data_IF_506368983238
#
_entry.id   IF_506368983238
#
_cell.length_a   1.000
_cell.length_b   1.000
_cell.length_c   1.000
_cell.angle_alpha   90.00
_cell.angle_beta   90.00
_cell.angle_gamma   90.00
#
_symmetry.space_group_name_H-M   'P 1'
#
loop_
_entity.id
_entity.type
_entity.pdbx_description
1 polymer ?
#
# COMPACT_ATOMS: atom_id res chain seq x y z
N UNK A 1 -40.10 20.64 -7.30
CA UNK A 1 -38.91 20.96 -7.95
C UNK A 1 -37.47 21.08 -7.15
N UNK A 2 -38.05 22.13 -5.98
CA UNK A 2 -36.39 21.97 -5.43
C UNK A 2 -35.77 21.39 -4.19
N UNK A 3 -36.80 19.99 -3.79
CA UNK A 3 -36.27 19.24 -2.83
C UNK A 3 -34.96 18.11 -3.71
N UNK A 4 -35.85 18.05 -5.45
CA UNK A 4 -34.40 17.26 -6.04
C UNK A 4 -33.67 17.61 -6.45
N UNK A 5 -33.41 18.82 -6.36
CA UNK A 5 -32.09 19.65 -6.93
C UNK A 5 -30.91 18.84 -5.51
N UNK A 6 -31.69 19.09 -3.62
CA UNK A 6 -30.80 18.59 -2.80
C UNK A 6 -30.61 17.42 -2.85
N UNK A 7 -31.21 16.18 -3.51
CA UNK A 7 -30.77 14.78 -3.45
C UNK A 7 -29.46 14.44 -4.51
N UNK A 8 -29.41 15.09 -5.77
CA UNK A 8 -28.60 14.78 -6.97
C UNK A 8 -27.27 15.47 -5.96
N UNK A 9 -26.93 16.72 -5.01
CA UNK A 9 -25.60 16.61 -4.35
C UNK A 9 -25.37 15.72 -3.31
N UNK A 10 -26.08 14.94 -3.15
CA UNK A 10 -25.67 14.09 -2.01
C UNK A 10 -25.04 12.96 -1.95
N UNK A 11 -25.33 12.45 -3.82
CA UNK A 11 -25.10 10.98 -4.55
C UNK A 11 -23.67 11.45 -4.89
N UNK A 12 -23.22 12.61 -5.09
CA UNK A 12 -22.01 12.57 -6.03
C UNK A 12 -20.79 12.20 -4.80
N UNK A 13 -20.65 11.92 -3.26
CA UNK A 13 -20.13 11.80 -2.61
C UNK A 13 -19.38 9.93 -2.54
N UNK A 14 -19.02 9.45 -3.63
CA UNK A 14 -19.24 8.13 -3.77
C UNK A 14 -17.84 8.14 -4.42
N UNK A 15 -17.13 9.05 -3.86
CA UNK A 15 -15.66 9.18 -3.75
C UNK A 15 -14.96 7.92 -4.83
N UNK A 16 -14.89 7.79 -5.51
CA UNK A 16 -13.89 6.70 -6.57
C UNK A 16 -13.31 5.56 -5.67
N UNK A 17 -13.90 4.55 -6.11
CA UNK A 17 -12.86 3.18 -5.70
C UNK A 17 -11.99 2.82 -6.35
N UNK A 18 -11.09 3.42 -6.27
CA UNK A 18 -9.48 2.97 -7.54
C UNK A 18 -9.84 1.57 -7.08
N UNK A 19 -10.02 0.43 -8.08
CA UNK A 19 -10.25 -1.02 -8.27
C UNK A 19 -9.32 -1.20 -6.86
N UNK A 20 -9.31 -2.19 -5.88
CA UNK A 20 -9.10 -2.20 -4.89
C UNK A 20 -7.86 -3.45 -5.07
N UNK A 21 -6.70 -3.05 -5.50
CA UNK A 21 -5.38 -4.00 -5.44
C UNK A 21 -5.73 -4.91 -4.89
N UNK A 22 -5.03 -6.31 -5.09
CA UNK A 22 -4.81 -7.41 -4.03
C UNK A 22 -4.00 -7.03 -3.01
N UNK A 23 -4.69 -7.58 -1.85
CA UNK A 23 -3.33 -6.87 -0.35
C UNK A 23 -2.52 -8.17 -0.33
N UNK A 24 -1.37 -7.89 -0.83
CA UNK A 24 -0.21 -8.34 -0.28
C UNK A 24 0.09 -8.66 1.10
N UNK A 25 0.38 -10.05 1.89
CA UNK A 25 0.93 -9.69 3.28
C UNK A 25 2.49 -9.69 3.28
N UNK A 26 2.94 -9.60 4.65
CA UNK A 26 4.44 -9.14 4.69
C UNK A 26 5.00 -10.16 4.30
N UNK A 27 4.66 -11.50 4.52
CA UNK A 27 5.21 -12.93 4.16
C UNK A 27 5.47 -13.12 2.77
N UNK A 28 4.40 -12.98 1.58
CA UNK A 28 4.76 -12.62 0.05
C UNK A 28 5.44 -11.76 0.08
N UNK A 29 5.56 -10.64 0.30
CA UNK A 29 6.69 -9.51 -0.15
C UNK A 29 8.03 -10.29 0.73
N UNK A 30 8.37 -10.90 1.28
CA UNK A 30 9.43 -11.52 1.81
C UNK A 30 10.10 -12.64 1.17
N UNK A 31 9.10 -13.50 0.17
CA UNK A 31 9.29 -14.23 -0.52
C UNK A 31 9.40 -14.12 -2.20
N UNK A 32 9.63 -12.65 -2.06
CA UNK A 32 9.04 -12.28 -3.90
C UNK A 32 9.75 -11.43 -3.78
N UNK A 33 11.29 -10.93 -3.82
CA UNK A 33 12.26 -9.71 -3.96
C UNK A 33 11.62 -8.47 -4.85
N UNK A 34 11.07 -8.81 -6.12
CA UNK A 34 11.03 -8.15 -7.37
C UNK A 34 9.81 -7.72 -6.46
N UNK A 35 8.33 -8.32 -6.70
CA UNK A 35 7.25 -8.04 -6.08
C UNK A 35 7.59 -6.61 -4.61
N UNK A 36 8.54 -7.20 -3.67
CA UNK A 36 8.81 -6.02 -2.76
C UNK A 36 9.22 -5.12 -3.84
N UNK A 37 10.28 -4.88 -4.04
CA UNK A 37 11.09 -4.00 -5.02
C UNK A 37 10.20 -3.03 -5.69
N UNK A 38 9.57 -3.66 -6.82
CA UNK A 38 8.29 -2.72 -7.41
C UNK A 38 7.71 -2.37 -6.48
N UNK A 39 7.33 -2.85 -5.37
CA UNK A 39 5.92 -1.84 -4.65
C UNK A 39 6.39 -0.80 -3.86
N UNK A 40 7.77 -1.17 -3.41
CA UNK A 40 8.65 0.03 -2.33
C UNK A 40 8.92 1.09 -3.52
N UNK A 41 9.04 0.71 -4.93
CA UNK A 41 9.51 1.84 -5.89
C UNK A 41 8.26 2.53 -6.31
N UNK A 42 6.57 1.65 -6.28
CA UNK A 42 5.48 2.75 -6.78
C UNK A 42 5.06 3.57 -5.11
N UNK A 43 5.49 3.23 -4.49
CA UNK A 43 5.14 3.46 -2.93
C UNK A 43 5.86 5.07 -3.40
N UNK A 44 7.08 5.02 -3.14
CA UNK A 44 7.73 6.23 -3.43
C UNK A 44 7.42 7.46 -4.68
N UNK A 45 6.91 6.67 -5.33
CA UNK A 45 6.51 8.08 -6.54
C UNK A 45 5.13 8.50 -6.78
N UNK A 46 3.86 7.91 -5.57
CA UNK A 46 3.12 8.64 -4.70
C UNK A 46 3.17 8.67 -3.48
N UNK A 47 3.63 9.49 -2.32
CA UNK A 47 3.74 8.79 -0.78
C UNK A 47 2.47 9.35 -0.61
N UNK A 48 2.14 10.56 -1.13
CA UNK A 48 0.86 11.31 -0.92
C UNK A 48 -0.91 10.23 -0.74
N UNK A 49 -0.97 9.64 -1.96
CA UNK A 49 -2.01 9.12 -1.83
C UNK A 49 -1.46 7.38 -1.42
N UNK A 50 -0.38 6.80 -1.83
CA UNK A 50 -0.15 5.29 -1.60
C UNK A 50 0.41 4.97 -0.15
N UNK A 51 1.10 6.05 0.56
CA UNK A 51 1.98 5.70 1.93
C UNK A 51 0.95 4.77 2.63
N UNK A 52 -0.33 5.38 2.97
CA UNK A 52 -1.56 4.65 3.85
C UNK A 52 -1.74 3.34 3.22
N UNK A 53 -1.62 2.86 2.46
CA UNK A 53 -2.17 1.68 1.67
C UNK A 53 -1.88 0.34 2.55
N UNK A 54 -2.56 -0.54 2.50
CA UNK A 54 -1.84 -1.77 3.16
C UNK A 54 -0.96 -2.29 2.39
N UNK A 55 -0.98 -2.63 0.91
CA UNK A 55 0.41 -3.00 0.25
C UNK A 55 1.36 -2.14 0.70
N UNK A 56 1.77 -0.35 0.62
CA UNK A 56 2.65 0.07 1.26
C UNK A 56 2.92 0.04 2.29
N UNK A 57 1.95 -0.39 3.27
CA UNK A 57 2.45 -0.61 4.93
C UNK A 57 3.21 -1.90 4.92
N UNK A 58 2.71 -2.96 4.32
CA UNK A 58 3.04 -4.30 4.34
C UNK A 58 4.41 -4.31 3.82
N UNK A 59 4.52 -4.17 2.72
CA UNK A 59 6.41 -3.69 1.90
C UNK A 59 7.01 -2.91 2.42
N UNK A 60 6.77 -1.67 3.43
CA UNK A 60 7.66 -1.53 4.21
C UNK A 60 8.15 -2.13 5.71
N UNK A 61 7.21 -2.68 5.91
CA UNK A 61 7.58 -3.68 7.05
C UNK A 61 8.50 -4.67 6.30
N UNK A 62 8.21 -6.20 5.55
CA UNK A 62 8.89 -6.66 4.76
C UNK A 62 10.19 -6.07 4.84
N UNK A 63 10.52 -4.83 3.86
CA UNK A 63 11.67 -4.36 3.72
C UNK A 63 12.37 -3.80 5.33
N UNK A 64 11.92 -3.13 5.96
CA UNK A 64 12.27 -3.50 7.50
C UNK A 64 12.93 -4.84 7.98
N UNK A 65 12.40 -5.92 7.86
CA UNK A 65 12.29 -7.27 8.07
C UNK A 65 13.60 -8.24 7.47
N UNK A 66 14.09 -7.80 6.20
CA UNK A 66 14.83 -8.40 5.55
C UNK A 66 15.97 -7.59 5.57
N UNK A 67 15.91 -6.47 5.94
CA UNK A 67 17.21 -5.63 6.57
C UNK A 67 17.52 -6.10 7.55
N UNK A 68 16.66 -6.28 8.82
CA UNK A 68 17.23 -6.44 10.10
C UNK A 68 17.96 -8.15 10.07
N UNK A 69 17.52 -9.13 9.31
CA UNK A 69 17.80 -10.43 8.91
C UNK A 69 18.78 -10.23 8.70
N UNK A 70 19.44 -9.77 7.52
CA UNK A 70 20.30 -9.37 6.53
C UNK A 70 21.60 -8.67 7.47
N UNK A 71 21.50 -7.76 8.47
CA UNK A 71 22.34 -7.42 9.99
C UNK A 71 22.57 -8.42 10.75
N UNK A 72 21.23 -9.19 11.20
CA UNK A 72 21.80 -10.19 11.82
C UNK A 72 22.99 -11.05 11.31
N UNK A 73 22.42 -11.70 10.34
CA UNK A 73 23.28 -12.85 9.49
C UNK A 73 24.97 -11.65 9.34
N UNK A 74 24.87 -10.47 9.32
CA UNK A 74 26.28 -10.18 8.92
C UNK A 74 27.22 -10.05 10.29
N UNK A 75 25.93 -10.01 11.36
CA UNK A 75 26.88 -9.73 12.51
C UNK A 75 27.16 -11.19 13.73
N UNK A 76 26.91 -12.20 12.71
CA UNK A 76 27.54 -13.53 13.08
C UNK A 76 26.40 -14.13 14.28
N UNK A 77 24.82 -14.00 13.91
CA UNK A 77 23.55 -14.61 14.11
C UNK A 77 23.36 -15.69 12.94
#
# INVERSE_FOLDING_TARGET
MKFLVLFTLVVSLFGCSKESERVHSVEEFLADEQLLTNTIAKCRNNPGELQGTPNCMNAAAAGWKARLERMGKALGG
#
